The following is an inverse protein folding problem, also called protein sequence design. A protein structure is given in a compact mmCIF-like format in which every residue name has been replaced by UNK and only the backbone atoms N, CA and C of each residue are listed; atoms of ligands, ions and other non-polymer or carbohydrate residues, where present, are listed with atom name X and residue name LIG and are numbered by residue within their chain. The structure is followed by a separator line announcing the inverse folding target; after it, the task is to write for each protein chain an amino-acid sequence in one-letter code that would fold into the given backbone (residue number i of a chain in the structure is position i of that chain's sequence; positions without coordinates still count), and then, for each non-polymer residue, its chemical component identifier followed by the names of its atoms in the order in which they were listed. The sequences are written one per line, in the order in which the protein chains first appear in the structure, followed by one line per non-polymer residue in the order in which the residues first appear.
data_IF_629559736782
#
_entry.id   IF_629559736782
#
_cell.length_a   1.000
_cell.length_b   1.000
_cell.length_c   1.000
_cell.angle_alpha   90.00
_cell.angle_beta   90.00
_cell.angle_gamma   90.00
#
_symmetry.space_group_name_H-M   'P 1'
#
loop_
_entity.id
_entity.type
_entity.pdbx_description
1 polymer ?
#
# COMPACT_ATOMS: atom_id res chain seq x y z
N UNK A 1 -27.70 33.64 -43.33
CA UNK A 1 -28.31 32.61 -42.63
C UNK A 1 -27.16 31.43 -41.84
N UNK A 2 -25.98 31.69 -41.29
CA UNK A 2 -24.85 31.22 -41.13
C UNK A 2 -25.32 30.03 -39.94
N UNK A 3 -25.08 29.13 -40.09
CA UNK A 3 -25.32 27.77 -38.68
C UNK A 3 -23.97 27.81 -38.11
N UNK A 4 -24.08 27.84 -37.14
CA UNK A 4 -23.32 26.86 -35.84
C UNK A 4 -21.81 27.67 -35.79
N UNK A 5 -21.60 28.56 -34.51
CA UNK A 5 -21.03 28.60 -33.84
C UNK A 5 -21.27 27.69 -32.69
N UNK A 6 -20.86 26.46 -32.61
CA UNK A 6 -21.27 26.02 -31.09
C UNK A 6 -20.13 25.96 -30.34
N UNK A 7 -20.38 27.04 -29.61
CA UNK A 7 -19.75 27.41 -28.41
C UNK A 7 -19.39 26.19 -27.49
N UNK A 8 -18.22 25.45 -27.62
CA UNK A 8 -17.45 24.77 -26.69
C UNK A 8 -17.28 25.11 -25.68
N UNK A 9 -18.79 24.48 -24.67
CA UNK A 9 -18.66 24.67 -23.18
C UNK A 9 -17.77 23.93 -22.46
N UNK A 10 -17.04 22.98 -22.47
CA UNK A 10 -16.14 22.21 -22.42
C UNK A 10 -14.30 22.45 -22.52
N UNK A 11 -14.27 22.23 -21.70
CA UNK A 11 -12.28 23.06 -21.51
C UNK A 11 -11.53 22.11 -22.57
N UNK A 12 -11.21 22.91 -23.23
CA UNK A 12 -9.73 22.04 -24.52
C UNK A 12 -9.37 21.35 -23.64
N UNK A 13 -9.11 19.70 -24.02
CA UNK A 13 -8.28 18.77 -23.64
C UNK A 13 -6.84 19.35 -23.59
N UNK A 14 -5.97 19.55 -22.69
CA UNK A 14 -4.29 19.99 -22.92
C UNK A 14 -4.14 19.00 -23.54
N UNK A 15 -3.05 18.85 -24.65
CA UNK A 15 -2.06 18.37 -25.37
C UNK A 15 -1.36 16.83 -24.49
N UNK A 16 -0.86 17.36 -23.24
CA UNK A 16 -0.11 16.52 -22.27
C UNK A 16 -0.81 15.47 -21.90
N UNK A 17 -2.46 16.06 -21.21
CA UNK A 17 -3.18 14.93 -20.90
C UNK A 17 -3.53 13.86 -21.55
N UNK A 18 -3.94 14.23 -23.24
CA UNK A 18 -3.90 13.09 -24.32
C UNK A 18 -2.62 12.14 -24.34
N UNK A 19 -1.03 12.55 -23.94
CA UNK A 19 -0.40 11.87 -24.22
C UNK A 19 -0.70 10.17 -23.42
N UNK A 20 -0.45 11.00 -21.48
CA UNK A 20 -0.33 10.53 -20.72
C UNK A 20 -1.45 9.54 -20.63
N UNK A 21 -2.93 10.08 -21.60
CA UNK A 21 -4.37 8.81 -21.98
C UNK A 21 -4.05 7.56 -22.69
N UNK A 22 -3.31 8.16 -23.74
CA UNK A 22 -2.79 7.32 -24.80
C UNK A 22 -1.56 6.26 -24.08
N UNK A 23 -1.13 6.30 -23.59
CA UNK A 23 0.17 5.27 -22.43
C UNK A 23 -0.09 4.32 -21.76
N UNK A 24 -1.48 5.40 -20.87
CA UNK A 24 -2.06 4.48 -19.99
C UNK A 24 -2.77 3.24 -20.81
N UNK A 25 -3.49 3.65 -22.02
CA UNK A 25 -4.47 2.46 -22.97
C UNK A 25 -3.46 1.84 -23.31
N UNK A 26 -1.96 1.57 -24.13
CA UNK A 26 -1.22 1.29 -24.49
C UNK A 26 -0.68 -0.13 -23.30
N UNK A 27 -0.13 0.85 -22.29
CA UNK A 27 0.04 0.27 -21.30
C UNK A 27 -1.08 -0.88 -20.62
N UNK A 28 -2.31 -0.69 -20.69
CA UNK A 28 -3.52 -1.19 -19.85
C UNK A 28 -3.63 -2.66 -21.13
N UNK A 29 -3.08 -2.50 -21.99
CA UNK A 29 -3.33 -3.41 -22.87
C UNK A 29 -1.95 -4.51 -22.88
N UNK A 30 -1.04 -3.92 -22.12
CA UNK A 30 0.20 -5.14 -22.42
C UNK A 30 0.21 -5.45 -20.88
N UNK A 31 -0.27 -5.00 -19.86
CA UNK A 31 -0.66 -5.59 -18.75
C UNK A 31 -1.58 -6.89 -18.61
N UNK A 32 -2.64 -6.62 -19.29
CA UNK A 32 -4.11 -7.57 -19.60
C UNK A 32 -2.85 -8.24 -20.51
N UNK A 33 -2.57 -8.63 -21.22
CA UNK A 33 -1.79 -9.88 -21.84
C UNK A 33 -0.95 -10.52 -21.14
N UNK A 34 -0.03 -9.80 -20.40
CA UNK A 34 0.87 -10.69 -19.52
C UNK A 34 0.35 -11.23 -18.20
N UNK A 35 -0.95 -10.43 -17.69
CA UNK A 35 -1.75 -10.85 -16.59
C UNK A 35 -2.58 -12.40 -17.05
N UNK A 36 -3.05 -12.44 -18.07
CA UNK A 36 -3.26 -13.58 -18.80
C UNK A 36 -2.40 -14.83 -19.01
N UNK A 37 -1.32 -13.96 -19.86
CA UNK A 37 0.30 -14.89 -19.92
C UNK A 37 0.68 -15.75 -19.19
N UNK A 38 1.16 -15.12 -17.83
CA UNK A 38 1.50 -15.65 -16.82
C UNK A 38 0.42 -16.80 -16.14
N UNK A 39 -0.72 -16.75 -16.49
CA UNK A 39 -1.06 -17.91 -14.94
C UNK A 39 -1.13 -19.08 -16.47
N UNK A 40 -1.63 -18.67 -17.51
CA UNK A 40 -1.28 -20.05 -18.95
C UNK A 40 -0.37 -20.75 -19.03
N UNK A 41 0.50 -20.25 -18.99
CA UNK A 41 2.18 -20.87 -18.63
C UNK A 41 2.55 -21.63 -17.38
N UNK A 42 1.51 -21.01 -16.53
CA UNK A 42 1.95 -21.54 -15.21
C UNK A 42 1.23 -22.95 -15.21
N UNK A 43 0.02 -22.76 -16.14
CA UNK A 43 -0.83 -23.77 -15.88
C UNK A 43 -0.32 -25.20 -16.89
N UNK A 44 0.50 -24.66 -18.03
CA UNK A 44 1.38 -25.62 -18.97
C UNK A 44 2.40 -26.06 -18.61
N UNK A 45 3.40 -25.90 -17.45
CA UNK A 45 4.80 -25.75 -16.80
C UNK A 45 4.20 -26.82 -15.44
N UNK A 46 3.05 -26.82 -14.51
CA UNK A 46 2.41 -27.89 -13.69
C UNK A 46 3.55 -27.27 -12.35
N UNK A 47 4.45 -26.13 -12.41
CA UNK A 47 5.17 -26.01 -11.29
C UNK A 47 4.40 -25.44 -10.05
N UNK A 48 5.09 -24.47 -9.16
CA UNK A 48 4.51 -24.14 -8.22
C UNK A 48 4.41 -22.33 -8.92
N UNK A 49 3.04 -21.88 -8.32
CA UNK A 49 2.08 -20.76 -8.37
C UNK A 49 2.54 -19.88 -8.57
N UNK A 50 4.11 -19.85 -9.72
CA UNK A 50 5.00 -18.16 -9.69
C UNK A 50 3.84 -16.96 -10.49
N UNK A 51 2.97 -17.59 -11.17
CA UNK A 51 1.75 -16.66 -11.57
C UNK A 51 1.31 -15.65 -10.85
N UNK A 52 0.91 -15.90 -9.94
CA UNK A 52 0.65 -15.14 -8.54
C UNK A 52 1.19 -14.02 -8.05
N UNK A 53 2.68 -14.48 -7.92
CA UNK A 53 3.62 -13.02 -7.58
C UNK A 53 3.58 -12.34 -9.10
N UNK A 54 3.80 -12.56 -10.16
CA UNK A 54 3.49 -11.40 -11.44
C UNK A 54 2.28 -10.84 -11.52
N UNK A 55 1.35 -11.62 -11.09
CA UNK A 55 0.01 -10.83 -11.15
C UNK A 55 0.22 -9.64 -9.89
N UNK A 56 0.52 -9.88 -8.87
CA UNK A 56 0.33 -8.93 -7.86
C UNK A 56 1.54 -8.02 -7.99
N UNK A 57 2.86 -8.40 -8.33
CA UNK A 57 3.83 -7.27 -8.78
C UNK A 57 2.80 -6.46 -10.33
N UNK A 58 2.25 -7.03 -11.22
CA UNK A 58 1.93 -6.11 -12.06
C UNK A 58 0.52 -5.17 -11.71
N UNK A 59 -0.48 -5.89 -10.27
CA UNK A 59 -1.26 -4.83 -10.02
C UNK A 59 -0.34 -3.56 -9.27
N UNK A 60 0.94 -4.27 -8.70
CA UNK A 60 0.94 -2.97 -7.75
C UNK A 60 1.76 -1.93 -8.72
N UNK A 61 3.12 -2.42 -9.40
CA UNK A 61 3.37 -1.67 -10.67
C UNK A 61 2.36 -0.78 -11.69
N UNK A 62 1.09 -1.32 -11.26
CA UNK A 62 0.02 -0.52 -12.08
C UNK A 62 -0.58 0.72 -11.32
N UNK A 63 -0.80 0.10 -10.12
CA UNK A 63 -1.10 1.35 -9.13
C UNK A 63 -0.08 2.53 -8.97
N UNK A 64 0.77 1.92 -8.48
CA UNK A 64 1.78 2.73 -8.35
C UNK A 64 2.28 3.91 -9.13
N UNK A 65 2.61 3.70 -10.70
CA UNK A 65 2.26 4.13 -11.91
C UNK A 65 1.82 4.97 -12.68
N UNK A 66 0.08 4.20 -12.41
CA UNK A 66 -1.16 4.82 -13.37
C UNK A 66 -2.57 5.50 -12.71
N UNK A 67 -1.77 5.32 -11.01
CA UNK A 67 -2.92 5.83 -10.46
C UNK A 67 -3.08 7.31 -10.19
N UNK A 68 -3.86 8.22 -10.85
CA UNK A 68 -3.73 9.89 -10.22
C UNK A 68 -4.57 9.91 -9.38
N UNK A 69 -4.41 10.45 -7.95
CA UNK A 69 -4.57 10.90 -6.98
C UNK A 69 -5.83 12.17 -7.63
N UNK A 70 -7.60 11.18 -7.53
CA UNK A 70 -8.32 11.94 -8.26
C UNK A 70 -9.02 12.69 -7.11
N UNK A 71 -9.10 12.72 -6.20
CA UNK A 71 -9.25 14.14 -5.08
C UNK A 71 -8.77 13.98 -4.09
N UNK A 72 -7.76 14.90 -3.67
CA UNK A 72 -6.86 14.86 -2.36
C UNK A 72 -5.54 14.39 -2.71
N UNK A 73 -4.31 15.31 -2.91
CA UNK A 73 -3.19 14.19 -3.21
C UNK A 73 -3.22 13.84 -1.21
N UNK A 74 -3.26 12.81 -0.84
CA UNK A 74 -2.88 12.33 0.12
C UNK A 74 -1.88 11.58 0.12
N UNK A 75 -0.60 12.63 -0.10
CA UNK A 75 1.00 11.86 -0.52
C UNK A 75 1.40 10.48 0.74
N UNK A 76 1.06 10.84 1.62
CA UNK A 76 1.01 9.84 3.33
C UNK A 76 0.28 8.67 3.06
N UNK A 77 -0.82 8.52 2.67
CA UNK A 77 -2.00 7.13 2.22
C UNK A 77 -1.14 6.42 1.62
N UNK A 78 -0.53 7.10 0.11
CA UNK A 78 -0.34 6.48 -1.34
C UNK A 78 0.91 6.08 -0.71
N UNK A 79 1.69 6.22 -0.16
CA UNK A 79 3.35 6.22 0.42
C UNK A 79 3.12 4.72 1.27
N UNK A 80 2.00 4.67 2.23
CA UNK A 80 2.09 3.58 3.37
C UNK A 80 1.33 2.46 2.53
N UNK A 81 0.27 2.83 1.97
CA UNK A 81 -0.23 1.75 1.20
C UNK A 81 0.63 0.85 -0.29
N UNK A 82 1.47 1.73 -0.91
CA UNK A 82 2.70 1.12 -1.66
C UNK A 82 3.45 0.29 -1.07
N UNK A 83 3.73 0.95 0.09
CA UNK A 83 4.59 0.30 1.28
C UNK A 83 4.30 -1.10 1.73
N UNK A 84 2.84 -0.98 2.27
CA UNK A 84 2.04 -2.59 2.95
C UNK A 84 2.26 -3.20 1.23
N UNK A 85 1.72 -2.97 0.07
CA UNK A 85 1.66 -3.76 -1.02
C UNK A 85 3.16 -4.45 -1.48
N UNK A 86 4.39 -3.62 -1.29
CA UNK A 86 5.61 -4.58 -1.08
C UNK A 86 5.76 -5.40 -0.15
N UNK A 87 5.53 -5.16 1.30
CA UNK A 87 5.60 -6.40 2.18
C UNK A 87 4.60 -7.40 1.48
N UNK A 88 3.15 -6.88 1.49
CA UNK A 88 2.72 -8.52 1.33
C UNK A 88 3.30 -8.99 -0.36
N UNK A 89 3.65 -8.22 -1.17
CA UNK A 89 4.85 -9.51 -2.21
C UNK A 89 5.41 -9.96 -1.73
N UNK A 90 6.11 -9.29 -0.90
CA UNK A 90 7.48 -10.81 -0.11
C UNK A 90 7.12 -12.01 0.71
N UNK A 91 5.96 -11.29 1.27
CA UNK A 91 5.24 -12.62 1.94
C UNK A 91 4.61 -13.70 0.84
N UNK A 92 4.27 -12.94 0.02
CA UNK A 92 3.82 -14.15 -1.10
C UNK A 92 5.18 -14.49 -1.93
N UNK A 93 5.81 -13.75 -1.91
CA UNK A 93 7.26 -14.84 -2.74
C UNK A 93 7.76 -16.21 -1.55
N UNK A 94 7.89 -15.51 -0.25
CA UNK A 94 8.23 -16.51 0.28
C UNK A 94 7.08 -17.70 0.65
N UNK A 95 6.46 -17.60 0.92
CA UNK A 95 5.16 -18.82 1.13
C UNK A 95 4.85 -19.78 -0.18
N UNK A 96 5.38 -18.60 -1.17
CA UNK A 96 5.32 -19.67 -2.93
C UNK A 96 6.86 -20.43 -3.04
N UNK A 97 8.03 -19.69 -2.75
CA UNK A 97 8.97 -20.33 -2.84
C UNK A 97 9.69 -21.22 -1.77
N UNK A 98 9.07 -21.03 -0.61
CA UNK A 98 9.52 -21.50 0.57
C UNK A 98 10.67 -21.52 0.92
N UNK A 99 11.88 -20.50 0.79
CA UNK A 99 13.17 -20.04 0.91
C UNK A 99 13.15 -19.94 2.22
N UNK A 100 12.48 -19.35 3.27
CA UNK A 100 12.69 -19.27 4.86
C UNK A 100 12.95 -18.27 5.17
N UNK A 101 13.66 -17.12 4.23
CA UNK A 101 14.57 -15.73 3.91
C UNK A 101 13.83 -14.77 4.45
N UNK A 102 11.94 -14.67 4.23
CA UNK A 102 11.13 -14.26 4.47
C UNK A 102 11.26 -13.56 6.40
N UNK A 103 10.97 -14.39 6.92
CA UNK A 103 10.95 -14.57 8.34
C UNK A 103 12.27 -13.42 9.42
N UNK A 104 13.51 -13.28 8.33
CA UNK A 104 14.09 -12.17 8.18
C UNK A 104 13.69 -10.92 7.96
N UNK A 105 13.80 -10.87 6.57
CA UNK A 105 14.06 -9.63 5.71
C UNK A 105 12.03 -8.74 5.46
N UNK A 106 11.26 -9.50 6.67
CA UNK A 106 10.09 -9.05 6.58
C UNK A 106 9.78 -7.97 7.69
N UNK A 107 10.29 -8.44 8.48
CA UNK A 107 10.59 -7.81 9.67
C UNK A 107 11.32 -6.59 9.98
N UNK A 108 12.11 -6.58 8.60
CA UNK A 108 13.51 -5.45 8.58
C UNK A 108 11.90 -4.09 7.61
N UNK A 109 11.66 -4.90 6.90
CA UNK A 109 11.35 -3.73 5.98
C UNK A 109 10.08 -3.13 6.42
N UNK A 110 9.38 -3.92 6.96
CA UNK A 110 7.84 -3.64 7.67
C UNK A 110 8.60 -2.65 8.80
N UNK A 111 9.43 -2.63 9.51
CA UNK A 111 10.43 -2.34 10.76
C UNK A 111 10.66 -0.73 9.79
N UNK A 112 11.28 -0.31 8.77
CA UNK A 112 11.77 0.68 7.83
C UNK A 112 10.32 2.08 7.51
N UNK A 113 9.26 0.77 7.14
CA UNK A 113 8.03 1.24 6.62
C UNK A 113 7.24 1.85 7.88
N UNK A 114 7.37 1.25 9.40
CA UNK A 114 6.94 2.20 10.15
C UNK A 114 7.64 3.49 10.70
N UNK A 115 9.11 3.48 10.63
CA UNK A 115 9.66 4.32 10.74
C UNK A 115 9.60 5.72 9.64
N UNK A 116 9.17 5.16 8.30
CA UNK A 116 9.29 6.29 7.36
C UNK A 116 8.15 7.04 7.42
N UNK A 117 6.96 6.16 8.06
CA UNK A 117 5.82 6.43 8.16
C UNK A 117 5.63 7.70 9.46
N UNK A 118 6.04 7.02 10.24
CA UNK A 118 6.02 7.78 11.16
C UNK A 118 7.27 8.89 11.69
N UNK A 119 8.00 8.84 10.75
CA UNK A 119 8.78 10.29 10.38
C UNK A 119 7.68 11.52 9.15
N UNK A 120 7.29 10.90 7.99
CA UNK A 120 5.75 11.46 7.14
C UNK A 120 4.75 12.12 7.75
N UNK A 121 4.45 11.00 9.17
CA UNK A 121 3.61 11.57 10.22
C UNK A 121 3.63 13.10 10.96
N UNK A 122 4.71 12.69 11.59
CA UNK A 122 5.40 13.87 12.09
C UNK A 122 6.02 15.15 12.12
N UNK A 123 6.07 14.93 10.42
CA UNK A 123 6.60 15.89 9.46
C UNK A 123 5.37 17.06 9.43
N UNK A 124 3.99 16.31 8.77
CA UNK A 124 2.43 17.28 8.73
C UNK A 124 1.82 17.06 9.34
N UNK A 125 2.05 17.41 11.08
CA UNK A 125 1.30 16.34 11.61
C UNK A 125 -0.43 17.44 11.60
N UNK A 126 -0.55 18.56 11.12
CA UNK A 126 -1.73 19.03 11.03
C UNK A 126 -2.84 19.07 9.85
N UNK A 127 -2.27 18.33 8.53
CA UNK A 127 -2.44 17.93 7.49
C UNK A 127 -3.17 16.28 7.37
N UNK A 128 -2.07 15.43 8.19
CA UNK A 128 -2.05 13.66 8.83
C UNK A 128 -3.33 13.59 9.80
N UNK A 129 -3.84 14.38 10.81
CA UNK A 129 -4.82 14.35 11.67
C UNK A 129 -6.14 13.65 11.17
N UNK A 130 -6.53 14.05 10.11
CA UNK A 130 -7.30 13.29 9.07
C UNK A 130 -7.29 12.09 9.09
N UNK A 131 -6.09 11.56 8.50
CA UNK A 131 -5.74 10.68 7.75
C UNK A 131 -4.92 9.37 8.63
N UNK A 132 -5.01 9.07 9.71
CA UNK A 132 -4.80 8.08 10.86
C UNK A 132 -5.03 6.98 10.49
N UNK A 133 -5.87 6.58 9.95
CA UNK A 133 -6.16 5.22 9.69
C UNK A 133 -5.24 4.32 9.20
N UNK A 134 -4.57 4.40 8.26
CA UNK A 134 -3.38 3.94 7.47
C UNK A 134 -1.90 3.02 8.58
N UNK A 135 -1.83 4.49 9.28
CA UNK A 135 -1.27 4.38 10.53
C UNK A 135 -1.29 3.13 11.41
N UNK A 136 -2.40 3.38 11.61
CA UNK A 136 -3.47 2.81 13.02
C UNK A 136 -3.32 0.91 12.84
N UNK A 137 -3.94 1.20 11.25
CA UNK A 137 -3.53 -0.52 10.69
C UNK A 137 -2.34 -0.72 10.26
N UNK A 138 -1.29 -0.19 10.37
CA UNK A 138 0.42 -0.99 10.68
C UNK A 138 0.79 -1.16 11.79
N UNK A 139 0.46 -0.07 12.06
CA UNK A 139 0.60 -0.19 14.04
C UNK A 139 -0.16 -1.82 14.54
N UNK A 140 -1.43 -2.07 14.28
CA UNK A 140 -1.91 -3.30 14.77
C UNK A 140 -1.83 -4.22 13.95
N UNK A 141 -1.41 -4.08 12.68
CA UNK A 141 -0.41 -5.24 11.77
C UNK A 141 0.83 -5.78 12.31
N UNK A 142 1.64 -4.66 12.92
CA UNK A 142 2.78 -4.90 13.75
C UNK A 142 2.62 -5.61 14.50
N UNK A 143 1.72 -5.28 15.57
CA UNK A 143 1.30 -5.87 16.72
C UNK A 143 0.77 -7.34 16.97
N UNK A 144 -0.12 -7.50 15.86
CA UNK A 144 -0.14 -9.03 15.73
C UNK A 144 1.22 -9.93 14.94
N UNK A 145 1.72 -9.14 14.20
CA UNK A 145 3.01 -10.00 13.60
C UNK A 145 4.02 -10.80 14.87
N UNK A 146 4.04 -9.56 15.91
CA UNK A 146 4.72 -9.99 16.95
C UNK A 146 4.28 -11.01 18.11
N UNK A 147 2.70 -10.68 18.15
CA UNK A 147 1.82 -11.76 19.01
C UNK A 147 1.87 -13.24 18.70
N UNK A 148 2.10 -13.22 16.73
CA UNK A 148 2.11 -14.61 16.21
C UNK A 148 2.78 -15.02 16.54
N UNK A 149 4.57 -14.20 16.46
CA UNK A 149 5.59 -14.80 16.58
C UNK A 149 6.11 -15.46 17.91
N UNK A 150 5.44 -14.38 19.03
CA UNK A 150 5.25 -15.17 20.32
C UNK A 150 4.32 -16.26 20.82
N UNK A 151 3.47 -17.06 19.97
CA UNK A 151 2.89 -17.92 19.99
C UNK A 151 3.69 -19.37 19.19
N UNK A 152 4.94 -18.96 18.45
CA UNK A 152 5.48 -19.99 17.79
C UNK A 152 5.44 -19.80 16.24
N UNK A 153 5.06 -18.79 16.09
CA UNK A 153 4.56 -18.78 13.99
C UNK A 153 4.74 -16.93 13.96
N UNK A 154 5.95 -16.77 13.22
CA UNK A 154 7.53 -17.32 12.93
C UNK A 154 8.37 -17.48 13.82
N UNK A 155 9.35 -17.58 13.76
CA UNK A 155 10.90 -17.83 14.82
C UNK A 155 10.97 -16.68 15.12
N UNK A 156 11.24 -16.20 16.47
CA UNK A 156 11.28 -15.42 17.22
C UNK A 156 12.85 -14.68 17.19
N UNK A 157 12.88 -13.95 15.35
CA UNK A 157 14.37 -12.79 14.94
C UNK A 157 14.35 -11.72 16.04
N UNK A 158 15.75 -11.20 15.90
CA UNK A 158 16.34 -10.17 16.74
C UNK A 158 14.95 -8.87 15.95
N UNK A 159 14.80 -9.05 14.44
CA UNK A 159 14.37 -8.03 13.71
C UNK A 159 12.39 -7.61 14.28
N UNK A 160 12.15 -9.14 14.88
CA UNK A 160 10.53 -9.09 14.98
C UNK A 160 10.72 -8.24 16.38
N UNK A 161 11.86 -8.19 17.13
CA UNK A 161 11.69 -7.72 18.71
C UNK A 161 11.55 -5.87 17.93
N UNK A 162 12.41 -5.55 17.31
CA UNK A 162 12.34 -4.39 16.79
C UNK A 162 11.57 -3.72 16.47
N UNK A 163 10.67 -4.62 15.39
CA UNK A 163 9.67 -4.67 14.62
C UNK A 163 8.37 -3.69 15.95
N UNK A 164 8.55 -4.71 16.86
CA UNK A 164 7.51 -4.87 18.10
C UNK A 164 8.02 -3.37 19.21
N UNK A 165 9.35 -2.98 19.42
CA UNK A 165 9.46 -2.00 19.93
C UNK A 165 9.64 -0.21 19.41
N UNK A 166 9.21 -0.72 17.77
CA UNK A 166 9.34 0.76 17.07
C UNK A 166 7.66 0.87 16.75
N UNK A 167 7.02 -0.17 16.69
CA UNK A 167 4.78 -0.24 16.96
C UNK A 167 4.77 0.80 18.04
N UNK A 168 5.07 -0.34 19.12
CA UNK A 168 5.07 0.21 20.79
C UNK A 168 4.97 1.86 20.69
N UNK A 169 6.24 2.43 20.68
CA UNK A 169 7.08 3.71 20.54
C UNK A 169 6.41 4.80 19.44
N UNK A 170 5.70 4.08 18.46
CA UNK A 170 5.06 4.83 17.55
C UNK A 170 3.02 4.83 18.05
N UNK A 171 3.07 3.78 18.34
CA UNK A 171 1.81 3.83 19.21
C UNK A 171 1.45 4.98 20.41
N UNK A 172 2.82 5.12 21.18
CA UNK A 172 2.55 6.08 22.17
C UNK A 172 2.53 6.95 21.96
N UNK A 173 3.52 7.46 21.12
CA UNK A 173 3.46 9.14 20.11
C UNK A 173 1.99 9.11 19.74
N UNK A 174 1.33 8.05 18.93
CA UNK A 174 0.02 8.72 18.32
C UNK A 174 -0.93 9.07 19.68
N UNK A 175 -1.15 8.23 20.75
CA UNK A 175 -2.08 8.33 21.29
C UNK A 175 -1.61 9.39 22.27
N UNK A 176 -0.43 10.39 22.23
CA UNK A 176 -0.31 11.50 23.50
C UNK A 176 -0.60 12.54 22.27
N UNK A 177 -0.15 12.73 20.79
CA UNK A 177 -0.13 13.95 20.45
C UNK A 177 -1.85 13.96 19.81
N UNK A 178 -2.36 12.69 19.42
CA UNK A 178 -3.83 12.69 18.96
C UNK A 178 -4.74 12.14 19.78
N UNK A 179 -4.51 11.83 21.28
CA UNK A 179 -5.56 11.59 22.05
C UNK A 179 -7.25 12.06 21.90
N UNK A 180 -7.31 13.08 22.11
CA UNK A 180 -8.77 13.62 21.67
C UNK A 180 -9.51 13.32 19.98
N UNK A 181 -8.38 13.58 19.03
CA UNK A 181 -9.07 13.69 17.60
C UNK A 181 -9.16 11.91 17.36
N UNK A 182 -7.74 11.28 18.10
CA UNK A 182 -8.22 9.34 18.12
C UNK A 182 -9.61 8.86 18.68
N UNK A 183 -9.90 9.53 19.42
CA UNK A 183 -11.05 9.07 20.23
C UNK A 183 -12.30 9.44 19.31
N UNK A 184 -12.29 10.59 18.71
CA UNK A 184 -13.21 10.76 18.16
C UNK A 184 -13.88 10.22 16.99
N UNK A 185 -12.46 9.85 16.23
CA UNK A 185 -12.04 9.74 15.26
C UNK A 185 -12.57 7.78 15.18
N UNK A 186 -12.12 6.93 16.45
CA UNK A 186 -12.81 5.60 16.89
C UNK A 186 -14.13 5.53 16.91
N UNK A 187 -14.63 6.34 17.59
CA UNK A 187 -15.84 6.44 18.09
C UNK A 187 -17.02 6.63 16.83
N UNK A 188 -16.52 7.44 16.30
CA UNK A 188 -17.21 8.04 14.76
C UNK A 188 -17.43 6.35 13.55
N UNK A 189 -16.21 5.63 13.81
CA UNK A 189 -15.81 4.27 12.85
C UNK A 189 -16.47 3.14 13.74
N UNK A 190 -16.66 2.75 14.99
CA UNK A 190 -16.84 1.72 15.54
C UNK A 190 -18.57 1.98 15.99
N UNK A 191 -19.23 3.70 15.39
CA UNK A 191 -20.11 3.34 16.12
C UNK A 191 -20.71 3.83 17.61
N UNK A 192 -19.88 3.43 18.06
CA UNK A 192 -19.32 3.37 19.58
C UNK A 192 -20.44 4.60 20.45
N UNK A 193 -21.22 4.82 21.23
CA UNK A 193 -21.54 6.00 21.63
C UNK A 193 -21.31 5.89 23.26
#
# INVERSE_FOLDING_TARGET
MSFTDIEYIYPRIKKRKRFWDRVRYITRWCFMAFGYAAPIVNLAVRGKPWSIIVIWSLWLAWWVIFSPPLVEFNRISHTSTSLVYTCILLILIDTIYSCGWGSFVIPIVAFGTLVLLGVLFLSDLTKQRQNVMPIIWLIMASLLSIIASLIGWPKMNWPMITLGSTALALLIVCVVILRKDLLKELEKRFHIK
#
